data_IF_528419761700
#
_entry.id   IF_528419761700
#
_cell.length_a   1.000
_cell.length_b   1.000
_cell.length_c   1.000
_cell.angle_alpha   90.00
_cell.angle_beta   90.00
_cell.angle_gamma   90.00
#
_symmetry.space_group_name_H-M   'P 1'
#
loop_
_entity.id
_entity.type
_entity.pdbx_description
1 polymer ?
#
# COMPACT_ATOMS: atom_id res chain seq x y z
N UNK A 1 -32.04 -12.33 -1.29
CA UNK A 1 -31.07 -11.43 -1.24
C UNK A 1 -29.64 -11.54 -1.13
N UNK A 2 -29.08 -11.62 -2.22
CA UNK A 2 -27.55 -12.01 -2.13
C UNK A 2 -26.66 -10.88 -1.36
N UNK A 3 -26.20 -10.81 -0.41
CA UNK A 3 -25.12 -10.24 0.75
C UNK A 3 -24.02 -10.14 -0.31
N UNK A 4 -23.82 -9.27 -1.28
CA UNK A 4 -22.62 -8.77 -1.78
C UNK A 4 -21.65 -8.11 -0.78
N UNK A 5 -20.92 -8.94 -0.35
CA UNK A 5 -19.78 -9.15 0.66
C UNK A 5 -18.36 -8.03 -0.27
N UNK A 6 -18.41 -6.94 -0.19
CA UNK A 6 -17.42 -6.16 -0.94
C UNK A 6 -16.22 -6.14 0.15
N UNK A 7 -15.00 -7.25 -0.22
CA UNK A 7 -14.30 -7.45 0.65
C UNK A 7 -13.25 -6.34 -0.22
N UNK A 8 -13.17 -4.90 0.44
CA UNK A 8 -12.35 -4.04 -0.22
C UNK A 8 -10.48 -4.46 0.29
N UNK A 9 -10.20 -4.88 -1.14
CA UNK A 9 -8.84 -5.75 -0.99
C UNK A 9 -8.14 -4.35 -1.27
N UNK A 10 -7.36 -3.97 0.24
CA UNK A 10 -6.29 -3.14 0.44
C UNK A 10 -5.21 -3.54 0.34
N UNK A 11 -4.84 -4.76 -0.17
CA UNK A 11 -3.56 -5.54 -0.42
C UNK A 11 -3.71 -6.47 -1.28
N UNK A 12 -3.82 -4.95 -2.57
CA UNK A 12 -3.31 -5.73 -4.46
C UNK A 12 -1.92 -5.33 -4.92
N UNK A 13 -1.19 -4.93 -4.00
CA UNK A 13 0.45 -4.49 -4.13
C UNK A 13 1.17 -6.07 -4.15
N UNK A 14 0.86 -7.25 -3.36
CA UNK A 14 1.23 -8.06 -3.22
C UNK A 14 1.15 -9.97 -3.21
N UNK A 15 -0.21 -9.77 -4.56
CA UNK A 15 -1.09 -10.81 -4.55
C UNK A 15 -0.60 -11.05 -5.54
N UNK A 16 0.30 -11.81 -6.14
CA UNK A 16 0.29 -12.32 -7.42
C UNK A 16 1.57 -13.38 -6.91
N UNK A 17 1.30 -14.92 -6.82
CA UNK A 17 1.62 -15.77 -7.35
C UNK A 17 3.05 -16.08 -6.12
N UNK A 18 3.03 -17.02 -4.90
CA UNK A 18 3.98 -18.19 -4.05
C UNK A 18 3.71 -18.06 -2.79
N UNK A 19 4.64 -19.31 -2.22
CA UNK A 19 4.52 -19.56 -0.52
C UNK A 19 5.15 -18.87 0.19
N UNK A 20 5.50 -17.63 -0.22
CA UNK A 20 6.57 -16.36 0.45
C UNK A 20 5.51 -15.05 -0.26
N UNK A 21 5.32 -14.09 1.32
CA UNK A 21 4.95 -12.73 1.39
C UNK A 21 5.96 -11.79 1.86
N UNK A 22 6.53 -10.71 1.00
CA UNK A 22 6.67 -9.45 1.05
C UNK A 22 5.86 -8.90 2.24
N UNK A 23 6.48 -8.32 3.01
CA UNK A 23 5.99 -8.08 4.31
C UNK A 23 6.65 -6.16 5.25
N UNK A 24 5.53 -5.52 5.28
CA UNK A 24 6.39 -4.51 5.50
C UNK A 24 5.76 -4.24 6.92
N UNK A 25 6.50 -3.56 7.68
CA UNK A 25 6.15 -2.96 8.83
C UNK A 25 5.00 -1.60 8.76
N UNK A 26 5.09 -1.01 8.30
CA UNK A 26 4.07 -0.06 8.44
C UNK A 26 4.02 0.54 6.87
N UNK A 27 2.99 1.02 6.22
CA UNK A 27 2.83 1.92 4.99
C UNK A 27 2.33 3.31 5.65
N UNK A 28 2.99 4.36 4.50
CA UNK A 28 2.59 5.73 4.84
C UNK A 28 1.97 6.47 3.23
N UNK A 29 0.94 6.59 3.27
CA UNK A 29 0.00 6.91 2.49
C UNK A 29 -0.02 8.57 1.98
N UNK A 30 0.82 9.22 1.06
CA UNK A 30 0.03 10.66 0.66
C UNK A 30 -0.29 10.49 -0.44
N UNK A 31 -1.56 11.21 -0.92
CA UNK A 31 -2.24 11.23 -1.91
C UNK A 31 -2.52 12.67 -1.90
N UNK A 32 -1.47 13.13 -2.97
CA UNK A 32 -1.76 14.74 -3.63
C UNK A 32 -3.09 15.35 -4.65
N UNK A 33 -3.78 15.83 -4.47
CA UNK A 33 -5.20 16.00 -5.70
C UNK A 33 -4.37 17.29 -6.02
N UNK A 34 -4.60 17.29 -7.73
CA UNK A 34 -4.39 18.12 -8.51
C UNK A 34 -5.89 18.39 -9.27
N UNK A 35 -7.15 17.90 -8.69
CA UNK A 35 -8.38 18.41 -8.73
C UNK A 35 -9.21 16.82 -7.92
N UNK A 36 -10.28 17.16 -8.04
CA UNK A 36 -11.34 15.95 -7.39
C UNK A 36 -11.03 15.05 -8.15
N UNK A 37 -10.19 14.45 -8.91
CA UNK A 37 -9.92 12.86 -9.45
C UNK A 37 -8.50 12.43 -9.92
N UNK A 38 -7.96 13.20 -9.91
CA UNK A 38 -6.66 13.14 -10.38
C UNK A 38 -5.91 13.96 -9.47
N UNK A 39 -4.23 13.29 -9.75
CA UNK A 39 -3.65 13.57 -8.85
C UNK A 39 -2.18 12.39 -8.35
N UNK A 40 -1.24 12.86 -7.08
CA UNK A 40 -0.25 11.76 -7.53
C UNK A 40 -0.39 10.55 -6.22
N UNK A 41 0.16 9.65 -6.22
CA UNK A 41 -0.02 8.98 -4.62
C UNK A 41 1.12 8.72 -4.38
N UNK A 42 1.97 9.01 -3.18
CA UNK A 42 3.16 8.39 -2.79
C UNK A 42 3.24 7.29 -1.39
N UNK A 43 3.61 6.18 -1.71
CA UNK A 43 3.60 5.07 -1.07
C UNK A 43 4.98 4.97 -0.24
N UNK A 44 5.05 5.22 0.91
CA UNK A 44 6.30 5.16 1.87
C UNK A 44 5.68 3.41 2.60
N UNK A 45 7.16 2.39 2.54
CA UNK A 45 6.75 1.21 2.80
C UNK A 45 8.18 0.99 4.19
N UNK A 46 8.12 0.90 5.55
CA UNK A 46 9.11 0.79 6.35
C UNK A 46 9.45 -0.55 6.87
N UNK A 47 10.46 -1.54 6.55
CA UNK A 47 11.54 -2.28 7.53
C UNK A 47 10.52 -3.35 6.34
N UNK A 48 11.11 -4.03 4.93
CA UNK A 48 10.34 -4.83 4.13
C UNK A 48 10.88 -5.98 4.64
N UNK A 49 10.46 -7.18 4.93
CA UNK A 49 10.80 -8.42 5.34
C UNK A 49 10.19 -9.60 4.80
N UNK A 50 10.85 -10.18 4.95
CA UNK A 50 10.00 -11.89 4.27
C UNK A 50 9.37 -12.70 5.03
N UNK A 51 8.68 -12.80 4.82
CA UNK A 51 7.88 -14.19 5.54
C UNK A 51 7.92 -15.49 5.74
N UNK A 52 8.88 -15.67 4.99
CA UNK A 52 9.50 -17.08 3.87
C UNK A 52 9.81 -17.70 5.04
N UNK A 53 9.48 -19.24 5.03
CA UNK A 53 9.62 -20.20 6.12
C UNK A 53 10.68 -20.90 5.08
N UNK A 54 10.95 -21.24 4.38
CA UNK A 54 12.24 -21.45 3.40
C UNK A 54 13.06 -20.71 2.71
N UNK A 55 14.18 -21.10 2.43
CA UNK A 55 15.02 -20.97 1.62
C UNK A 55 14.93 -20.68 0.26
N UNK A 56 14.24 -21.39 -0.44
CA UNK A 56 13.49 -21.26 -1.78
C UNK A 56 12.58 -20.22 -1.91
N UNK A 57 11.51 -20.33 -1.17
CA UNK A 57 10.37 -19.16 -0.93
C UNK A 57 11.17 -17.65 -0.65
N UNK A 58 12.43 -17.89 0.49
CA UNK A 58 12.95 -16.42 0.14
C UNK A 58 13.51 -16.09 -0.84
N UNK A 59 14.55 -17.13 -1.62
CA UNK A 59 15.07 -16.87 -2.73
C UNK A 59 13.86 -16.35 -3.49
N UNK A 60 12.73 -16.47 -3.72
CA UNK A 60 11.66 -16.21 -4.77
C UNK A 60 11.08 -14.73 -4.18
N UNK A 61 11.20 -14.25 -2.89
CA UNK A 61 10.68 -13.09 -2.15
C UNK A 61 11.81 -11.69 -2.94
N UNK A 62 12.82 -12.28 -2.46
CA UNK A 62 13.87 -11.17 -3.46
C UNK A 62 13.77 -11.24 -4.40
N UNK A 63 13.77 -12.00 -5.64
CA UNK A 63 13.69 -11.88 -7.23
C UNK A 63 12.03 -11.18 -7.43
N UNK A 64 11.44 -11.61 -6.54
CA UNK A 64 10.02 -11.05 -6.67
C UNK A 64 10.17 -9.27 -6.31
N UNK A 65 10.84 -8.73 -5.14
CA UNK A 65 11.45 -6.96 -4.56
C UNK A 65 12.20 -6.13 -5.74
N UNK A 66 13.30 -7.09 -5.70
CA UNK A 66 14.26 -6.74 -6.47
C UNK A 66 14.27 -6.59 -8.18
N UNK A 67 13.50 -7.62 -8.42
CA UNK A 67 13.72 -7.98 -10.36
C UNK A 67 12.32 -7.40 -10.82
N UNK A 68 11.42 -7.56 -9.82
CA UNK A 68 10.01 -7.64 -10.56
C UNK A 68 9.76 -6.27 -10.21
N UNK A 69 9.20 -6.35 -8.89
CA UNK A 69 8.51 -5.09 -8.06
C UNK A 69 9.52 -3.51 -8.30
N UNK A 70 11.16 -3.90 -8.22
CA UNK A 70 11.86 -2.34 -8.24
C UNK A 70 11.83 -2.01 -10.04
N UNK A 71 11.93 -3.09 -10.86
CA UNK A 71 12.64 -2.63 -12.73
C UNK A 71 11.80 -3.50 -13.21
N UNK A 72 10.63 -4.30 -13.06
CA UNK A 72 10.06 -4.69 -14.22
C UNK A 72 9.35 -3.69 -14.77
N UNK A 73 9.55 -3.31 -16.11
CA UNK A 73 8.62 -2.60 -17.19
C UNK A 73 7.29 -3.87 -17.16
N UNK A 74 6.98 -4.68 -17.28
CA UNK A 74 5.55 -5.43 -17.29
C UNK A 74 4.98 -5.34 -16.07
N UNK A 75 5.42 -4.71 -14.70
CA UNK A 75 4.21 -4.55 -13.60
C UNK A 75 3.93 -3.20 -13.91
N UNK A 76 5.05 -1.85 -14.45
CA UNK A 76 4.81 -0.90 -14.79
C UNK A 76 3.09 -0.80 -15.79
N UNK A 77 3.62 -1.66 -16.85
CA UNK A 77 2.33 -1.55 -17.71
C UNK A 77 1.11 -1.88 -17.11
N UNK A 78 1.09 -3.16 -16.53
CA UNK A 78 0.03 -4.09 -15.39
C UNK A 78 -0.63 -2.59 -14.48
N UNK A 79 0.24 -1.98 -14.12
CA UNK A 79 -0.72 -0.81 -13.54
C UNK A 79 -0.87 0.45 -14.06
N UNK A 80 -0.62 0.49 -14.99
CA UNK A 80 -0.68 1.48 -16.20
C UNK A 80 -2.61 1.12 -17.09
N UNK A 81 -2.93 -0.13 -16.81
CA UNK A 81 -3.89 -0.76 -17.69
C UNK A 81 -4.75 -0.55 -16.30
N UNK A 82 -4.16 -0.75 -15.07
CA UNK A 82 -5.32 -0.04 -13.91
C UNK A 82 -5.35 1.31 -13.42
N UNK A 83 -5.01 2.51 -14.71
CA UNK A 83 -4.90 3.67 -14.29
C UNK A 83 -4.04 4.37 -13.40
N UNK A 84 -2.91 3.53 -13.19
CA UNK A 84 -1.99 3.77 -12.15
C UNK A 84 -0.39 4.27 -13.15
N UNK A 85 -0.52 5.63 -13.64
CA UNK A 85 0.89 5.78 -14.36
C UNK A 85 2.03 5.63 -13.04
N UNK A 86 2.82 4.59 -13.20
CA UNK A 86 4.40 4.64 -12.26
C UNK A 86 5.71 5.91 -12.16
N UNK A 87 6.02 6.22 -11.64
CA UNK A 87 6.31 7.60 -11.85
C UNK A 87 8.20 7.47 -11.41
N UNK A 88 8.05 7.19 -10.02
CA UNK A 88 9.32 6.48 -9.27
C UNK A 88 9.02 4.94 -8.37
N UNK A 89 9.79 3.94 -8.41
CA UNK A 89 9.96 3.15 -7.51
C UNK A 89 11.88 3.01 -7.02
N UNK A 90 11.20 2.87 -5.61
CA UNK A 90 13.17 2.99 -4.86
C UNK A 90 13.06 2.11 -3.78
N UNK A 91 14.08 1.75 -3.67
CA UNK A 91 14.45 1.00 -2.13
C UNK A 91 15.92 1.71 -1.89
N UNK A 92 15.74 1.81 -0.50
CA UNK A 92 17.03 1.92 0.32
C UNK A 92 17.12 1.58 1.52
N UNK A 93 18.53 1.52 2.72
CA UNK A 93 18.76 0.82 3.59
C UNK A 93 18.87 2.12 4.34
N UNK A 94 18.12 2.02 5.39
CA UNK A 94 18.22 3.45 6.95
C UNK A 94 18.67 2.15 7.92
N UNK A 95 19.34 2.43 8.67
CA UNK A 95 19.58 1.72 10.10
C UNK A 95 19.47 0.21 9.93
N UNK A 96 19.69 -0.50 9.19
CA UNK A 96 19.51 -2.11 9.02
C UNK A 96 18.30 -2.39 8.51
N UNK A 97 17.31 -1.36 8.41
CA UNK A 97 16.23 -1.76 7.73
C UNK A 97 15.95 -1.42 6.34
N UNK A 98 15.48 -2.31 5.73
CA UNK A 98 15.33 -2.13 4.05
C UNK A 98 13.48 -0.94 4.24
N UNK A 99 13.89 -0.12 3.52
CA UNK A 99 12.68 0.59 2.87
C UNK A 99 11.95 1.35 1.90
N UNK A 100 11.19 1.34 1.34
CA UNK A 100 11.01 1.54 -0.16
C UNK A 100 10.31 2.57 -0.21
N UNK A 101 10.05 3.15 -1.57
CA UNK A 101 9.31 4.48 -2.25
C UNK A 101 8.76 4.07 -3.33
N UNK A 102 6.95 4.39 -3.35
CA UNK A 102 6.78 4.68 -4.82
C UNK A 102 5.72 5.65 -4.59
N UNK A 103 6.13 5.85 -6.52
CA UNK A 103 5.01 7.04 -6.76
C UNK A 103 4.24 6.89 -7.86
N UNK A 104 3.13 7.09 -7.95
CA UNK A 104 1.98 6.88 -9.36
C UNK A 104 1.21 8.08 -9.55
N UNK A 105 0.96 8.13 -10.84
CA UNK A 105 0.41 9.43 -11.09
C UNK A 105 -1.11 8.46 -11.41
N UNK A 106 -2.94 9.27 -11.08
CA UNK A 106 -3.88 8.53 -10.92
C UNK A 106 -4.81 9.31 -12.02
N UNK A 107 -5.87 9.00 -12.76
CA UNK A 107 -6.98 9.89 -12.87
C UNK A 107 -7.98 10.11 -12.55
N UNK A 108 -8.22 9.02 -11.58
CA UNK A 108 -9.71 8.14 -11.18
C UNK A 108 -9.29 8.08 -9.29
N UNK A 109 -9.70 8.92 -8.41
CA UNK A 109 -9.31 8.42 -7.70
C UNK A 109 -10.07 7.80 -6.66
N UNK A 110 -11.54 7.03 -7.65
CA UNK A 110 -11.94 5.63 -7.09
C UNK A 110 -10.94 4.53 -7.44
N UNK A 111 -9.68 4.49 -8.15
CA UNK A 111 -8.77 3.71 -8.22
C UNK A 111 -7.55 3.37 -7.18
N UNK A 112 -7.68 4.67 -6.37
CA UNK A 112 -6.63 4.72 -5.50
C UNK A 112 -7.15 3.84 -4.32
N UNK A 113 -5.82 2.73 -4.04
CA UNK A 113 -5.96 2.34 -2.51
C UNK A 113 -7.42 1.84 -1.75
N UNK A 114 -8.57 1.72 -2.12
CA UNK A 114 -10.13 2.05 -1.46
C UNK A 114 -10.64 2.81 -1.52
N UNK A 115 -9.63 4.27 -1.61
CA UNK A 115 -10.69 5.98 -1.22
C UNK A 115 -11.80 5.69 -2.54
N UNK A 116 -12.59 6.71 -1.77
CA UNK A 116 -13.61 6.90 -2.77
C UNK A 116 -13.91 8.42 -2.70
N UNK A 117 -14.88 8.78 -3.30
CA UNK A 117 -15.11 10.57 -3.84
C UNK A 117 -16.68 10.17 -3.78
N UNK A 118 -17.41 10.59 -2.91
CA UNK A 118 -18.69 10.85 -2.97
C UNK A 118 -19.19 11.79 -1.81
N UNK A 119 -20.19 12.78 -2.08
CA UNK A 119 -21.47 14.01 -1.97
C UNK A 119 -20.07 14.50 -1.13
N UNK A 120 -19.07 15.06 -2.16
CA UNK A 120 -18.03 16.09 -1.57
C UNK A 120 -17.46 15.73 -0.55
N UNK A 121 -17.53 14.55 -0.43
CA UNK A 121 -15.60 13.61 0.75
C UNK A 121 -15.05 13.00 0.13
N UNK A 122 -13.72 13.03 0.54
CA UNK A 122 -12.93 11.64 0.27
C UNK A 122 -13.04 10.65 1.24
N UNK A 123 -13.02 8.96 1.05
CA UNK A 123 -12.94 8.59 2.64
C UNK A 123 -12.62 6.93 2.35
N UNK A 124 -11.94 6.59 3.30
CA UNK A 124 -11.27 5.15 3.35
C UNK A 124 -12.12 4.21 3.84
N UNK A 125 -12.54 3.27 3.47
CA UNK A 125 -13.36 2.32 4.57
C UNK A 125 -12.96 1.02 4.49
N UNK A 126 -11.84 0.77 6.22
CA UNK A 126 -11.36 -0.24 6.71
C UNK A 126 -11.93 -0.73 7.83
N UNK A 127 -11.34 -2.15 7.55
CA UNK A 127 -12.00 -3.11 8.83
C UNK A 127 -11.48 -2.39 10.28
N UNK A 128 -12.91 -3.14 11.42
CA UNK A 128 -12.73 -2.63 12.88
C UNK A 128 -11.00 -2.93 13.63
N UNK A 129 -10.48 -3.98 12.89
CA UNK A 129 -9.29 -4.12 13.08
C UNK A 129 -7.55 -3.45 12.45
N UNK A 130 -8.20 -2.92 11.33
CA UNK A 130 -6.88 -2.39 10.51
C UNK A 130 -6.43 -1.71 11.57
N UNK A 131 -5.10 -1.36 11.49
CA UNK A 131 -4.64 -0.42 12.66
C UNK A 131 -3.89 1.13 11.99
N UNK A 132 -4.83 1.94 11.90
CA UNK A 132 -4.71 3.70 11.40
C UNK A 132 -3.76 4.16 12.81
N UNK A 133 -2.42 4.36 12.15
CA UNK A 133 -1.29 5.26 12.92
C UNK A 133 -1.43 6.26 13.47
N UNK A 134 -1.91 7.20 12.19
CA UNK A 134 -2.14 8.43 11.99
C UNK A 134 -2.94 9.08 10.97
N UNK A 135 -3.40 10.11 10.65
CA UNK A 135 -4.17 10.70 9.59
C UNK A 135 -4.38 11.80 9.67
N UNK A 136 -4.90 12.89 8.73
CA UNK A 136 -5.05 14.10 8.79
C UNK A 136 -6.63 14.52 8.16
N UNK A 137 -7.34 13.18 8.26
CA UNK A 137 -8.38 12.78 8.03
C UNK A 137 -9.55 12.43 9.29
N UNK A 138 -10.49 12.99 9.38
CA UNK A 138 -11.53 12.31 10.94
C UNK A 138 -12.10 11.06 10.84
N UNK A 139 -11.15 10.05 11.54
CA UNK A 139 -11.66 8.90 11.76
C UNK A 139 -13.62 8.93 12.64
N UNK A 140 -14.09 8.23 11.76
CA UNK A 140 -15.35 7.98 12.25
C UNK A 140 -15.38 6.18 12.32
N UNK A 141 -16.24 6.13 13.45
CA UNK A 141 -16.18 4.24 13.82
C UNK A 141 -17.72 4.21 13.72
N UNK A 142 -17.98 3.00 13.19
CA UNK A 142 -19.75 1.90 13.27
C UNK A 142 -19.32 0.85 13.84
N UNK A 143 -20.71 0.13 13.83
CA UNK A 143 -20.14 -1.27 14.49
C UNK A 143 -19.65 -2.32 13.48
N UNK A 144 -19.72 -2.08 12.38
CA UNK A 144 -18.92 -2.98 11.26
C UNK A 144 -17.98 -2.94 10.51
N UNK A 145 -17.78 -1.19 10.21
CA UNK A 145 -16.75 -0.93 9.82
C UNK A 145 -15.67 0.43 10.79
N UNK A 146 -14.33 1.26 10.12
CA UNK A 146 -13.77 2.25 10.62
C UNK A 146 -13.64 2.64 9.32
N UNK A 147 -13.83 4.31 9.23
CA UNK A 147 -13.65 5.20 7.85
C UNK A 147 -12.85 6.41 8.10
N UNK A 148 -12.17 6.75 7.04
CA UNK A 148 -11.37 7.70 7.68
C UNK A 148 -11.98 8.72 6.56
N UNK A 149 -12.14 10.00 6.58
CA UNK A 149 -12.92 11.04 5.93
C UNK A 149 -12.45 12.54 5.67
N UNK A 150 -11.90 12.92 4.72
CA UNK A 150 -11.66 14.25 4.12
C UNK A 150 -12.83 14.93 3.61
N UNK A 151 -12.94 16.24 3.92
CA UNK A 151 -13.79 17.46 2.99
C UNK A 151 -12.84 17.94 1.58
N UNK A 152 -14.05 17.98 0.52
CA UNK A 152 -12.94 18.47 -0.47
C UNK A 152 -12.43 19.40 -1.01
N UNK A 153 -12.24 20.42 0.46
CA UNK A 153 -10.89 21.46 0.46
C UNK A 153 -9.70 20.82 1.18
N UNK A 154 -9.66 19.75 1.59
CA UNK A 154 -8.07 19.11 1.22
C UNK A 154 -7.75 18.76 -0.17
N UNK A 155 -6.23 18.91 -0.20
CA UNK A 155 -5.55 18.48 -1.01
C UNK A 155 -4.60 17.76 -0.96
N UNK A 156 -4.33 17.42 -0.02
CA UNK A 156 -3.29 15.81 0.49
C UNK A 156 -4.58 15.02 1.32
N UNK A 157 -4.73 13.80 1.00
CA UNK A 157 -5.00 12.91 1.97
C UNK A 157 -3.90 12.30 2.46
N UNK A 158 -3.97 12.15 3.77
CA UNK A 158 -2.41 11.67 4.81
C UNK A 158 -3.13 10.16 5.50
N UNK A 159 -2.28 9.34 5.41
CA UNK A 159 -2.90 8.15 6.90
C UNK A 159 -1.79 7.07 6.69
N UNK A 160 -1.18 6.54 7.78
CA UNK A 160 -0.44 5.54 8.06
C UNK A 160 -0.74 4.55 8.46
N UNK A 161 -0.68 2.86 8.59
CA UNK A 161 -1.19 1.98 8.93
C UNK A 161 -0.30 0.75 9.38
N UNK A 162 -0.28 0.57 10.59
CA UNK A 162 0.61 -0.80 10.57
C UNK A 162 0.28 -2.15 9.68
N UNK A 163 1.06 -2.78 9.17
CA UNK A 163 0.14 -3.87 8.73
C UNK A 163 -0.10 -4.90 9.37
N UNK A 164 -1.00 -5.50 8.96
CA UNK A 164 -1.58 -7.13 9.98
C UNK A 164 -0.85 -8.07 10.15
N UNK A 165 -0.50 -8.82 11.03
CA UNK A 165 0.37 -9.74 11.02
C UNK A 165 2.08 -9.81 11.45
N UNK A 166 2.54 -8.45 10.83
CA UNK A 166 3.96 -7.75 11.30
C UNK A 166 4.53 -8.49 12.42
N UNK A 167 5.34 -9.37 11.91
CA UNK A 167 6.18 -9.92 13.52
C UNK A 167 7.90 -9.90 13.22
N UNK A 168 8.16 -9.07 13.92
CA UNK A 168 9.40 -8.89 13.64
C UNK A 168 10.75 -9.56 13.85
N UNK A 169 10.33 -10.48 14.85
CA UNK A 169 11.09 -11.95 15.67
C UNK A 169 11.51 -13.24 14.71
N UNK A 170 10.54 -13.29 13.76
CA UNK A 170 10.73 -14.45 12.38
C UNK A 170 10.80 -13.90 11.14
N UNK A 171 10.66 -12.82 11.18
CA UNK A 171 10.90 -12.60 9.81
C UNK A 171 11.93 -12.11 8.94
N UNK A 172 12.78 -12.45 8.20
CA UNK A 172 13.78 -12.28 7.30
C UNK A 172 14.32 -11.36 7.15
N UNK A 173 15.44 -10.70 7.44
CA UNK A 173 15.74 -8.77 6.52
C UNK A 173 16.41 -9.42 5.36
N UNK A 174 15.70 -8.60 4.38
CA UNK A 174 16.02 -8.19 2.71
C UNK A 174 17.14 -7.29 2.88
N UNK A 175 17.64 -6.76 3.93
CA UNK A 175 18.14 -5.12 3.88
C UNK A 175 19.76 -5.64 3.35
N UNK A 176 20.44 -6.33 4.02
CA UNK A 176 21.96 -6.61 3.21
C UNK A 176 21.79 -7.47 2.15
N UNK A 177 20.65 -7.92 1.39
CA UNK A 177 21.11 -8.13 -0.40
C UNK A 177 20.67 -7.29 -1.20
N UNK A 178 20.64 -5.99 -0.64
CA UNK A 178 19.91 -4.62 -1.21
C UNK A 178 21.42 -3.71 -1.84
N UNK A 179 21.90 -3.77 -2.65
CA UNK A 179 23.58 -3.36 -2.82
C UNK A 179 23.30 -2.13 -3.73
#
# INVERSE_FOLDING_TARGET
>A
MKKNLIFVTILLFIALVSEGCLVSEKIYYTVKLEGPNKGFVTMQFYNIKSDAKSDKEFQEDKDNLFDYILKSNKLTEQLKGQGKDVVSRELFVKDNSLDGKAVYKFNDINKVEGIRFEDGFYFLTLALDDSVISTNGQIIKSKEYKRILWDKSFKELKFDMYSSGFNNTTFKSLAQFYK
#
